data_IF_834614124448
#
_entry.id   IF_834614124448
#
_cell.length_a   1.000
_cell.length_b   1.000
_cell.length_c   1.000
_cell.angle_alpha   90.00
_cell.angle_beta   90.00
_cell.angle_gamma   90.00
#
_symmetry.space_group_name_H-M   'P 1'
#
loop_
_entity.id
_entity.type
_entity.pdbx_description
1 polymer ?
#
# COMPACT_ATOMS: atom_id res chain seq x y z
N UNK A 1 -26.09 -6.46 -12.87
CA UNK A 1 -25.66 -6.26 -14.65
C UNK A 1 -24.69 -4.89 -14.75
N UNK A 2 -24.96 -3.60 -14.71
CA UNK A 2 -24.20 -2.47 -15.30
C UNK A 2 -22.44 -2.65 -14.09
N UNK A 3 -22.97 -2.83 -13.56
CA UNK A 3 -21.99 -2.95 -12.49
C UNK A 3 -20.35 -3.98 -12.70
N UNK A 4 -20.49 -4.68 -13.83
CA UNK A 4 -19.85 -5.77 -13.95
C UNK A 4 -18.84 -5.07 -15.63
N UNK A 5 -20.26 -4.34 -16.15
CA UNK A 5 -19.29 -3.79 -17.39
C UNK A 5 -18.51 -2.80 -17.20
N UNK A 6 -18.42 -1.92 -16.50
CA UNK A 6 -17.73 -0.41 -16.19
C UNK A 6 -15.97 -0.99 -15.63
N UNK A 7 -16.45 -2.61 -15.24
CA UNK A 7 -14.94 -2.91 -14.51
C UNK A 7 -14.70 -3.49 -16.02
N UNK A 8 -14.90 -4.07 -16.35
CA UNK A 8 -14.69 -4.45 -17.56
C UNK A 8 -14.14 -3.38 -18.82
N UNK A 9 -14.91 -2.36 -18.89
CA UNK A 9 -14.21 -1.43 -19.49
C UNK A 9 -12.70 -0.53 -18.70
N UNK A 10 -12.79 -0.66 -17.58
CA UNK A 10 -11.82 -0.24 -17.38
C UNK A 10 -10.29 -1.30 -17.39
N UNK A 11 -10.75 -2.55 -17.28
CA UNK A 11 -9.92 -3.50 -17.83
C UNK A 11 -9.48 -3.45 -19.13
N UNK A 12 -10.11 -3.23 -20.32
CA UNK A 12 -10.07 -3.09 -21.82
C UNK A 12 -9.03 -2.04 -21.82
N UNK A 13 -9.72 -0.94 -21.44
CA UNK A 13 -8.35 0.16 -21.91
C UNK A 13 -6.75 0.43 -21.08
N UNK A 14 -6.90 -0.24 -19.90
CA UNK A 14 -5.76 -1.54 -19.41
C UNK A 14 -4.64 -1.76 -20.29
N UNK A 15 -5.67 -3.08 -21.01
CA UNK A 15 -4.60 -3.58 -22.06
C UNK A 15 -4.06 -3.22 -22.76
N UNK A 16 -4.80 -1.99 -23.55
CA UNK A 16 -4.66 -1.39 -24.64
C UNK A 16 -3.16 -0.68 -24.92
N UNK A 17 -2.91 0.17 -23.27
CA UNK A 17 -2.00 0.54 -23.20
C UNK A 17 -0.44 -0.01 -22.83
N UNK A 18 -0.95 -1.74 -22.60
CA UNK A 18 0.34 -2.65 -22.34
C UNK A 18 1.15 -3.34 -24.10
N UNK A 19 0.42 -2.69 -24.91
CA UNK A 19 0.75 -2.77 -26.14
C UNK A 19 2.07 -1.62 -26.64
N UNK A 20 2.20 -1.19 -25.95
CA UNK A 20 2.98 0.03 -26.52
C UNK A 20 3.99 0.46 -25.23
N UNK A 21 4.09 -0.79 -24.81
CA UNK A 21 5.24 -0.29 -23.38
C UNK A 21 6.73 -1.15 -23.00
N UNK A 22 7.36 -1.37 -24.36
CA UNK A 22 8.06 -2.24 -24.45
C UNK A 22 9.81 -1.58 -24.20
N UNK A 23 10.18 -0.57 -24.12
CA UNK A 23 10.93 0.56 -23.48
C UNK A 23 11.18 0.32 -22.83
N UNK A 24 12.67 0.34 -21.78
CA UNK A 24 12.85 0.98 -20.26
C UNK A 24 12.51 2.21 -20.87
N UNK A 25 12.01 3.07 -19.55
CA UNK A 25 11.64 4.59 -19.74
C UNK A 25 12.12 4.92 -18.18
N UNK A 26 12.31 6.24 -18.52
CA UNK A 26 12.13 7.52 -16.96
C UNK A 26 11.37 7.90 -16.50
N UNK A 27 10.83 8.68 -15.55
CA UNK A 27 10.02 9.70 -15.38
C UNK A 27 9.45 10.39 -15.75
N UNK A 28 8.61 10.78 -16.58
CA UNK A 28 6.68 11.63 -16.47
C UNK A 28 7.82 12.51 -17.38
N UNK A 29 9.05 13.22 -17.13
CA UNK A 29 9.85 14.29 -18.28
C UNK A 29 9.90 13.88 -19.28
N UNK A 30 10.18 12.75 -19.22
CA UNK A 30 10.40 11.89 -20.59
C UNK A 30 9.82 11.17 -21.76
N UNK A 31 8.35 11.45 -21.34
CA UNK A 31 7.48 11.10 -22.35
C UNK A 31 6.77 12.54 -23.11
N UNK A 32 6.01 11.77 -24.53
CA UNK A 32 5.79 12.73 -25.10
C UNK A 32 4.37 13.82 -24.58
N UNK A 33 4.09 15.03 -25.14
CA UNK A 33 3.53 15.31 -24.31
C UNK A 33 1.66 14.52 -24.51
N UNK A 34 1.42 13.69 -25.62
CA UNK A 34 0.38 13.29 -25.60
C UNK A 34 0.37 12.12 -24.77
N UNK A 35 1.15 11.73 -24.16
CA UNK A 35 1.59 10.12 -23.65
C UNK A 35 1.76 10.85 -21.97
N UNK A 36 1.93 11.88 -21.26
CA UNK A 36 1.70 12.98 -19.87
C UNK A 36 0.01 13.16 -19.80
N UNK A 37 -0.80 13.87 -20.95
CA UNK A 37 -2.08 13.72 -20.75
C UNK A 37 -2.96 12.44 -20.78
N UNK A 38 -2.33 11.43 -21.41
CA UNK A 38 -3.15 10.11 -20.80
C UNK A 38 -2.68 9.17 -20.00
N UNK A 39 -1.90 9.79 -19.48
CA UNK A 39 -1.28 9.12 -18.06
C UNK A 39 -2.02 9.71 -16.87
N UNK A 40 -1.96 11.07 -17.40
CA UNK A 40 -2.87 11.96 -16.08
C UNK A 40 -4.30 11.96 -16.14
N UNK A 41 -4.88 11.52 -17.50
CA UNK A 41 -6.31 10.97 -17.55
C UNK A 41 -6.40 9.78 -16.77
N UNK A 42 -6.11 9.06 -16.92
CA UNK A 42 -5.88 7.94 -16.14
C UNK A 42 -6.09 7.49 -14.55
N UNK A 43 -4.80 8.54 -14.04
CA UNK A 43 -4.54 8.81 -12.68
C UNK A 43 -6.03 9.51 -11.67
N UNK A 44 -6.41 10.59 -12.91
CA UNK A 44 -7.81 11.60 -12.10
C UNK A 44 -8.76 10.47 -12.12
N UNK A 45 -8.90 9.48 -13.05
CA UNK A 45 -10.07 8.13 -12.74
C UNK A 45 -9.85 8.17 -11.43
N UNK A 46 -8.74 7.27 -11.15
CA UNK A 46 -8.59 6.95 -9.65
C UNK A 46 -8.80 7.53 -8.46
N UNK A 47 -8.81 9.01 -8.89
CA UNK A 47 -8.68 10.38 -7.87
C UNK A 47 -10.09 11.32 -7.64
N UNK A 48 -10.45 10.39 -8.53
CA UNK A 48 -11.94 11.49 -8.79
C UNK A 48 -12.69 11.79 -7.32
N UNK A 49 -12.18 11.40 -6.30
CA UNK A 49 -12.69 11.53 -5.28
C UNK A 49 -11.88 12.53 -4.52
N UNK A 50 -10.62 13.44 -4.75
CA UNK A 50 -9.79 13.78 -4.22
C UNK A 50 -9.18 14.61 -5.22
N UNK A 51 -9.48 15.07 -5.67
CA UNK A 51 -8.32 16.03 -6.92
C UNK A 51 -7.29 16.94 -6.20
N UNK A 52 -7.89 17.33 -4.90
CA UNK A 52 -6.68 18.25 -4.39
C UNK A 52 -5.87 17.38 -4.10
N UNK A 53 -6.07 16.14 -2.96
CA UNK A 53 -4.99 14.73 -2.71
C UNK A 53 -4.11 14.95 -4.00
N UNK A 54 -4.78 14.07 -4.94
CA UNK A 54 -3.95 14.08 -6.40
C UNK A 54 -2.90 15.11 -6.39
N UNK A 55 -3.31 16.42 -6.42
CA UNK A 55 -2.78 17.27 -7.02
C UNK A 55 -1.00 17.63 -5.92
N UNK A 56 -1.40 17.47 -4.84
CA UNK A 56 -0.11 16.95 -3.86
C UNK A 56 0.47 16.06 -3.84
N UNK A 57 -0.12 14.85 -4.15
CA UNK A 57 0.80 13.22 -4.27
C UNK A 57 1.62 13.56 -5.68
N UNK A 58 1.02 14.30 -6.56
CA UNK A 58 1.64 14.44 -7.98
C UNK A 58 3.22 15.22 -7.74
N UNK A 59 2.89 16.86 -7.10
CA UNK A 59 3.54 17.41 -6.73
C UNK A 59 5.24 16.34 -5.67
N UNK A 60 4.68 15.63 -4.91
CA UNK A 60 5.58 14.90 -4.39
C UNK A 60 6.04 14.23 -4.69
N UNK A 61 5.78 13.32 -5.70
CA UNK A 61 6.14 12.87 -6.23
C UNK A 61 7.36 13.12 -7.43
N UNK A 62 7.25 14.47 -8.32
CA UNK A 62 8.44 14.63 -8.62
C UNK A 62 9.95 15.93 -7.30
N UNK A 63 8.92 16.19 -6.12
CA UNK A 63 9.80 16.84 -5.95
C UNK A 63 10.01 16.59 -4.12
N UNK A 64 9.85 15.29 -3.52
CA UNK A 64 9.81 14.44 -2.54
C UNK A 64 10.93 12.80 -3.12
N UNK A 65 10.25 12.34 -3.82
CA UNK A 65 10.03 10.66 -4.10
C UNK A 65 11.39 10.47 -4.63
N UNK A 66 11.87 11.34 -5.96
CA UNK A 66 13.16 11.08 -6.20
C UNK A 66 14.75 11.11 -5.07
N UNK A 67 14.41 12.24 -4.54
CA UNK A 67 15.53 12.03 -2.94
C UNK A 67 15.52 10.37 -2.28
N UNK A 68 14.58 9.50 -2.62
CA UNK A 68 14.54 8.42 -1.59
C UNK A 68 14.41 7.36 -2.33
N UNK A 69 14.18 7.31 -3.39
CA UNK A 69 13.60 6.70 -4.81
C UNK A 69 14.85 5.30 -4.44
N UNK A 70 16.35 5.39 -4.47
CA UNK A 70 17.16 4.53 -4.61
C UNK A 70 17.17 3.76 -3.05
N UNK A 71 17.18 4.17 -1.91
CA UNK A 71 16.59 3.14 -1.02
C UNK A 71 15.49 2.64 -0.54
N UNK A 72 14.17 2.76 -1.82
CA UNK A 72 13.19 1.85 -1.82
C UNK A 72 13.50 1.03 -2.31
N UNK A 73 14.16 0.92 -3.65
CA UNK A 73 14.93 0.23 -4.53
C UNK A 73 15.80 -0.42 -3.82
N UNK A 74 16.60 -0.42 -3.35
CA UNK A 74 17.62 -1.01 -2.73
C UNK A 74 16.96 -1.93 -1.57
N UNK A 75 16.19 -1.03 -0.36
CA UNK A 75 15.62 -2.08 0.20
C UNK A 75 14.52 -3.10 -0.14
N UNK A 76 14.06 -3.26 -1.23
CA UNK A 76 13.47 -4.12 -1.88
C UNK A 76 13.56 -4.97 -2.72
N UNK A 77 14.77 -4.64 -2.91
CA UNK A 77 15.75 -5.72 -4.01
C UNK A 77 15.77 -7.19 -3.45
N UNK A 78 15.78 -7.55 -1.60
CA UNK A 78 15.81 -8.80 -1.54
C UNK A 78 14.48 -9.30 -1.49
N UNK A 79 13.01 -8.78 -1.46
CA UNK A 79 12.32 -8.97 -1.07
C UNK A 79 11.20 -9.14 -1.86
N UNK A 80 9.72 -9.57 -1.76
CA UNK A 80 9.07 -10.30 -2.60
C UNK A 80 7.95 -9.41 -3.10
N UNK A 81 8.95 -8.02 -3.00
CA UNK A 81 7.76 -6.68 -2.97
C UNK A 81 8.63 -5.86 -4.19
N UNK A 82 7.66 -5.30 -4.79
CA UNK A 82 8.36 -4.12 -5.86
C UNK A 82 8.63 -2.73 -4.61
N UNK A 83 9.38 -2.31 -5.53
CA UNK A 83 9.88 -0.91 -4.53
C UNK A 83 8.42 0.09 -4.41
N UNK A 84 7.85 0.44 -5.30
CA UNK A 84 6.94 1.12 -5.21
C UNK A 84 5.63 0.68 -4.43
N UNK A 85 5.66 -0.12 -4.22
CA UNK A 85 4.61 -0.36 -2.65
C UNK A 85 5.11 -0.28 -1.68
N UNK A 86 6.48 0.18 -1.16
CA UNK A 86 7.28 0.08 -0.53
C UNK A 86 7.26 1.80 -0.12
N UNK A 87 7.09 2.42 -1.73
CA UNK A 87 7.15 3.94 -1.29
C UNK A 87 5.63 4.64 -1.24
N UNK A 88 4.84 3.78 -1.64
CA UNK A 88 3.20 4.06 -1.02
C UNK A 88 2.90 3.79 0.20
N UNK A 89 3.59 2.65 1.15
CA UNK A 89 3.25 2.55 2.46
C UNK A 89 4.04 3.93 3.00
N UNK A 90 5.16 4.29 2.27
CA UNK A 90 5.82 5.59 3.13
C UNK A 90 4.84 6.68 3.26
N UNK A 91 4.52 7.22 2.25
CA UNK A 91 3.71 7.97 1.46
C UNK A 91 2.14 7.94 2.07
N UNK A 92 1.57 7.11 2.60
CA UNK A 92 0.42 6.80 3.80
C UNK A 92 1.28 6.92 5.35
N UNK A 93 2.08 6.90 5.45
CA UNK A 93 2.89 6.80 6.81
C UNK A 93 3.34 8.20 7.16
N UNK A 94 3.95 8.80 6.47
CA UNK A 94 4.69 10.25 6.68
C UNK A 94 4.77 10.99 5.40
N UNK A 95 4.06 10.63 4.33
CA UNK A 95 4.34 12.08 3.31
C UNK A 95 5.55 12.30 2.20
N UNK A 96 6.48 10.71 2.79
CA UNK A 96 7.71 10.98 1.88
C UNK A 96 8.34 12.27 3.02
N UNK A 97 7.96 12.01 4.34
CA UNK A 97 9.30 13.21 5.45
C UNK A 97 9.60 12.13 6.40
N UNK A 98 11.34 12.45 6.40
CA UNK A 98 11.73 11.58 7.05
C UNK A 98 12.13 11.68 8.58
N UNK A 99 11.94 13.26 8.79
CA UNK A 99 11.60 14.07 10.43
C UNK A 99 10.01 13.75 10.74
N UNK A 100 9.47 12.93 9.89
CA UNK A 100 7.68 12.58 10.68
C UNK A 100 7.73 12.31 11.74
N UNK A 101 6.92 12.78 13.11
CA UNK A 101 6.38 12.27 14.27
C UNK A 101 4.99 12.03 14.55
N UNK A 102 4.78 11.16 14.90
CA UNK A 102 2.79 11.12 15.58
C UNK A 102 2.75 11.80 16.65
N UNK A 103 1.90 11.74 17.38
CA UNK A 103 0.93 12.12 18.63
C UNK A 103 1.63 11.04 19.73
N UNK A 104 1.80 9.34 19.13
CA UNK A 104 1.86 8.13 19.87
C UNK A 104 3.60 7.84 19.66
N UNK A 105 4.34 8.84 19.15
CA UNK A 105 6.02 8.86 19.45
C UNK A 105 6.76 7.61 18.36
N UNK A 106 5.74 7.20 16.56
CA UNK A 106 6.25 6.61 15.82
C UNK A 106 6.69 7.77 15.40
N UNK A 107 8.21 7.43 14.33
CA UNK A 107 8.86 7.98 13.55
C UNK A 107 9.64 7.68 12.71
N UNK A 108 9.78 8.92 11.74
CA UNK A 108 10.10 8.89 10.55
C UNK A 108 9.37 7.93 9.18
N UNK A 109 10.17 8.21 8.11
CA UNK A 109 9.28 7.43 6.40
C UNK A 109 8.63 6.66 6.75
N UNK A 110 9.06 5.62 7.74
CA UNK A 110 8.03 4.23 7.99
C UNK A 110 7.21 4.20 9.07
N UNK A 111 7.39 5.43 10.13
CA UNK A 111 6.29 5.55 11.13
C UNK A 111 6.82 4.21 12.27
N UNK A 112 7.74 4.28 12.25
CA UNK A 112 8.32 3.11 13.04
C UNK A 112 8.45 3.29 14.83
N UNK A 113 8.24 2.52 15.02
CA UNK A 113 7.96 2.15 17.22
C UNK A 113 9.34 2.62 17.26
N UNK A 114 9.87 2.31 18.88
CA UNK A 114 11.04 2.40 19.26
C UNK A 114 11.08 0.44 18.95
N UNK A 115 10.04 -0.05 19.63
CA UNK A 115 10.39 -1.21 19.20
C UNK A 115 10.35 -1.87 18.16
N UNK A 116 9.99 -1.73 17.26
CA UNK A 116 10.00 -2.05 15.74
C UNK A 116 11.46 -1.72 15.27
N UNK A 117 12.27 -0.88 15.57
CA UNK A 117 13.19 -0.01 15.03
C UNK A 117 14.50 -1.19 15.89
N UNK A 118 14.26 -1.68 16.91
CA UNK A 118 15.41 -2.16 17.53
C UNK A 118 15.19 -3.58 17.18
N UNK A 119 13.85 -3.94 16.62
CA UNK A 119 13.57 -5.79 16.17
C UNK A 119 13.98 -5.58 14.86
N UNK A 120 14.52 -4.22 14.08
CA UNK A 120 14.67 -4.46 13.05
C UNK A 120 15.98 -4.23 12.58
N UNK A 121 16.68 -3.99 13.74
CA UNK A 121 18.36 -3.76 13.86
C UNK A 121 18.44 -2.03 13.82
N UNK A 122 17.60 -1.37 13.36
CA UNK A 122 17.62 0.26 12.86
C UNK A 122 18.02 1.27 14.23
N UNK A 123 18.86 2.17 13.56
CA UNK A 123 19.52 3.03 15.03
C UNK A 123 19.02 4.80 15.30
N UNK A 124 18.37 4.64 13.54
CA UNK A 124 17.86 6.01 13.61
C UNK A 124 16.82 6.24 13.11
N UNK A 125 15.84 6.26 13.47
CA UNK A 125 14.36 5.61 12.82
C UNK A 125 13.55 6.88 11.88
N UNK A 126 14.54 8.08 12.26
CA UNK A 126 14.48 9.70 11.44
C UNK A 126 15.92 9.70 10.19
N UNK A 127 16.72 8.59 10.27
CA UNK A 127 16.93 8.48 8.91
C UNK A 127 16.53 7.99 7.80
N UNK A 128 16.58 8.33 6.56
CA UNK A 128 15.88 7.96 5.94
C UNK A 128 15.88 6.54 5.53
N UNK A 129 17.35 6.38 5.15
CA UNK A 129 17.45 4.56 4.47
C UNK A 129 17.54 3.75 5.78
N UNK A 130 17.84 3.98 7.08
CA UNK A 130 17.70 3.38 7.81
C UNK A 130 16.17 2.82 8.32
N UNK A 131 14.90 4.13 8.39
CA UNK A 131 13.63 4.00 7.88
C UNK A 131 13.21 3.47 7.03
N UNK A 132 13.65 3.51 5.99
CA UNK A 132 12.76 2.73 4.80
C UNK A 132 13.91 1.10 4.92
N UNK A 133 14.48 1.04 5.24
CA UNK A 133 15.31 -0.68 4.92
C UNK A 133 14.49 -1.12 6.92
N UNK A 134 14.15 -0.76 7.57
CA UNK A 134 13.53 -0.97 9.05
C UNK A 134 11.66 -1.75 8.65
N UNK A 135 11.15 -0.44 8.13
CA UNK A 135 9.81 -0.58 7.57
C UNK A 135 9.75 -1.83 6.54
N UNK A 136 10.34 -1.75 5.38
CA UNK A 136 10.38 -2.90 4.51
C UNK A 136 10.57 -4.26 5.16
N UNK A 137 11.41 -4.51 5.93
CA UNK A 137 11.94 -5.97 6.88
C UNK A 137 10.74 -6.03 7.34
N UNK A 138 10.07 -5.37 8.27
CA UNK A 138 8.87 -5.03 8.80
C UNK A 138 7.88 -5.71 8.27
N UNK A 139 7.45 -5.25 7.00
CA UNK A 139 6.15 -5.47 6.21
C UNK A 139 6.89 -7.01 5.86
N UNK A 140 7.79 -7.12 5.07
CA UNK A 140 8.16 -8.42 4.65
C UNK A 140 8.00 -9.84 5.92
N UNK A 141 8.31 -9.14 6.55
CA UNK A 141 8.41 -9.81 8.35
C UNK A 141 6.75 -10.11 8.02
N UNK A 142 6.04 -9.56 8.44
CA UNK A 142 4.32 -9.94 8.26
C UNK A 142 4.00 -10.79 7.72
N UNK A 143 4.05 -10.19 5.88
CA UNK A 143 3.86 -10.89 4.55
C UNK A 143 3.94 -12.79 5.52
N UNK A 144 6.00 -12.97 5.27
CA UNK A 144 6.66 -14.36 5.68
C UNK A 144 5.47 -15.13 6.78
N UNK A 145 4.76 -14.10 7.68
CA UNK A 145 4.09 -15.13 8.76
C UNK A 145 2.56 -15.78 8.60
N UNK A 146 2.12 -15.07 7.01
CA UNK A 146 0.71 -15.53 6.23
C UNK A 146 0.91 -16.87 5.64
N UNK A 147 0.11 -17.85 5.66
CA UNK A 147 0.05 -19.11 5.39
C UNK A 147 0.47 -19.01 3.61
N UNK A 148 1.20 -19.93 2.71
CA UNK A 148 1.88 -19.57 1.35
C UNK A 148 0.39 -19.73 0.38
N UNK A 149 -0.20 -20.49 1.17
CA UNK A 149 -1.25 -20.55 0.29
C UNK A 149 -2.33 -19.30 0.02
N UNK A 150 -2.26 -18.59 0.82
CA UNK A 150 -2.42 -17.16 0.61
C UNK A 150 -1.84 -16.37 -0.61
N UNK A 151 -3.28 -15.93 -1.46
CA UNK A 151 -2.52 -15.26 -3.17
C UNK A 151 -1.51 -14.12 -2.74
N UNK A 152 -0.86 -13.49 -3.11
CA UNK A 152 0.39 -12.79 -3.28
C UNK A 152 -0.60 -11.25 -3.06
N UNK A 153 -1.46 -11.03 -4.07
CA UNK A 153 -2.13 -9.74 -3.55
C UNK A 153 -3.10 -9.76 -1.72
N UNK A 154 -3.71 -10.76 -2.03
CA UNK A 154 -4.75 -11.09 -0.17
C UNK A 154 -3.61 -10.90 0.80
N UNK A 155 -2.15 -11.54 0.78
CA UNK A 155 -0.92 -11.42 1.68
C UNK A 155 -0.63 -9.52 1.69
N UNK A 156 -0.77 -9.26 0.66
CA UNK A 156 -0.29 -7.74 0.51
C UNK A 156 -1.11 -7.20 1.45
N UNK A 157 -2.75 -7.07 1.51
CA UNK A 157 -3.56 -6.17 1.64
C UNK A 157 -3.65 -7.16 3.32
N UNK A 158 -3.32 -8.04 3.72
CA UNK A 158 -3.52 -8.20 5.03
C UNK A 158 -2.46 -7.99 5.46
N UNK A 159 -1.30 -7.94 5.35
CA UNK A 159 0.18 -7.41 5.93
C UNK A 159 -0.36 -5.86 5.58
N UNK A 160 -0.67 -4.82 4.95
CA UNK A 160 -0.63 -3.56 5.16
C UNK A 160 -1.87 -3.37 6.20
N UNK A 161 -3.07 -4.02 6.44
CA UNK A 161 -4.03 -3.92 7.94
C UNK A 161 -3.00 -4.40 9.08
N UNK A 162 -2.14 -5.43 8.83
CA UNK A 162 -1.67 -5.87 9.97
C UNK A 162 -0.58 -4.49 10.29
N UNK A 163 0.40 -4.13 9.47
CA UNK A 163 1.08 -3.17 9.51
C UNK A 163 0.58 -2.05 11.08
N UNK A 164 -0.49 -1.49 10.34
CA UNK A 164 -1.07 -0.48 10.93
C UNK A 164 -1.36 -0.73 12.61
N UNK A 165 -2.53 -2.00 12.37
CA UNK A 165 -3.30 -2.36 13.56
C UNK A 165 -2.28 -3.60 14.60
N UNK A 166 -1.43 -3.91 13.91
CA UNK A 166 -0.76 -5.16 14.89
C UNK A 166 -1.06 -6.94 14.08
N UNK A 167 -0.80 -7.70 13.71
CA UNK A 167 -0.55 -8.57 13.38
C UNK A 167 -1.42 -9.99 14.05
N UNK A 168 -1.89 -9.64 15.64
CA UNK A 168 -3.07 -10.37 15.98
C UNK A 168 -4.32 -9.94 15.89
N UNK A 169 -4.25 -8.79 15.32
CA UNK A 169 -5.84 -8.34 14.89
C UNK A 169 -6.22 -9.51 13.83
N UNK A 170 -5.41 -9.35 12.73
CA UNK A 170 -5.41 -10.14 11.33
C UNK A 170 -5.58 -11.85 11.81
N UNK A 171 -4.72 -12.18 12.44
CA UNK A 171 -5.02 -13.82 12.94
C UNK A 171 -6.10 -13.79 13.72
N UNK A 172 -6.87 -13.00 14.59
CA UNK A 172 -8.34 -13.01 14.99
C UNK A 172 -9.09 -13.23 14.16
N UNK A 173 -9.25 -12.17 13.00
CA UNK A 173 -10.33 -12.13 12.48
C UNK A 173 -10.19 -13.08 11.15
N UNK A 174 -8.85 -13.78 10.85
CA UNK A 174 -8.80 -15.03 9.75
C UNK A 174 -9.26 -16.45 10.95
N UNK A 175 -9.34 -16.35 11.84
CA UNK A 175 -9.87 -17.20 12.90
C UNK A 175 -11.41 -17.56 13.10
N UNK A 176 -11.78 -16.39 13.05
CA UNK A 176 -13.24 -16.25 12.90
C UNK A 176 -13.68 -15.94 11.74
N UNK A 177 -13.17 -15.91 10.62
CA UNK A 177 -13.48 -15.86 9.24
C UNK A 177 -14.01 -17.63 9.34
N UNK A 178 -12.71 -18.56 9.72
CA UNK A 178 -12.98 -20.09 9.64
C UNK A 178 -14.58 -20.48 10.39
N UNK A 179 -14.64 -19.59 11.52
CA UNK A 179 -15.96 -19.90 12.74
C UNK A 179 -17.23 -19.68 11.75
N UNK A 180 -17.04 -18.14 10.89
CA UNK A 180 -18.14 -18.30 10.15
C UNK A 180 -18.62 -18.47 8.98
N UNK A 181 -17.43 -19.85 8.68
CA UNK A 181 -17.67 -20.50 7.59
C UNK A 181 -17.73 -19.69 5.91
N UNK A 182 -16.62 -18.09 6.17
CA UNK A 182 -15.99 -17.32 5.22
C UNK A 182 -14.49 -17.92 4.86
N UNK A 183 -14.29 -17.42 3.99
CA UNK A 183 -11.82 -17.95 3.47
C UNK A 183 -11.07 -16.87 4.01
N UNK A 184 -10.94 -17.74 5.06
CA UNK A 184 -9.77 -17.23 5.63
C UNK A 184 -8.61 -16.21 5.04
N UNK A 185 -7.78 -17.04 3.43
CA UNK A 185 -7.47 -16.38 2.72
C UNK A 185 -7.81 -15.32 1.75
N UNK A 186 -8.89 -15.11 1.85
CA UNK A 186 -9.33 -13.74 0.82
C UNK A 186 -9.53 -12.23 1.85
N UNK A 187 -8.66 -11.62 1.57
CA UNK A 187 -8.80 -9.80 2.31
C UNK A 187 -10.69 -9.80 2.73
N UNK A 188 -11.05 -9.88 1.57
CA UNK A 188 -12.56 -9.52 1.66
C UNK A 188 -13.09 -9.92 2.58
N UNK A 189 -13.08 -11.75 3.03
CA UNK A 189 -13.57 -12.06 4.13
C UNK A 189 -12.88 -11.81 5.56
N UNK A 190 -11.71 -11.74 5.19
CA UNK A 190 -11.33 -11.78 6.34
C UNK A 190 -11.25 -10.06 6.68
N UNK A 191 -11.95 -8.70 5.95
CA UNK A 191 -12.00 -7.95 6.71
C UNK A 191 -13.12 -7.77 6.70
N UNK A 192 -14.17 -8.53 6.57
CA UNK A 192 -15.51 -8.48 7.02
C UNK A 192 -15.38 -9.19 8.84
N UNK A 193 -14.27 -9.85 9.19
CA UNK A 193 -14.14 -9.92 9.90
C UNK A 193 -13.46 -9.82 11.13
N UNK A 194 -12.84 -8.72 11.06
CA UNK A 194 -11.70 -7.91 11.45
C UNK A 194 -12.73 -6.52 12.26
N UNK A 195 -14.14 -6.20 11.57
CA UNK A 195 -14.85 -5.16 12.38
C UNK A 195 -15.36 -6.10 13.61
N UNK A 196 -15.47 -7.18 13.76
CA UNK A 196 -16.10 -7.65 14.90
C UNK A 196 -14.98 -7.74 16.33
N UNK A 197 -14.09 -8.76 15.86
CA UNK A 197 -12.84 -8.46 16.79
C UNK A 197 -12.32 -7.41 17.06
N UNK A 198 -12.37 -5.99 16.29
CA UNK A 198 -11.95 -4.83 16.74
C UNK A 198 -13.67 -4.29 17.65
N UNK A 199 -14.89 -4.53 17.67
CA UNK A 199 -15.74 -4.55 18.32
C UNK A 199 -15.66 -5.09 19.56
N UNK A 200 -15.24 -6.70 19.37
CA UNK A 200 -15.04 -7.12 20.49
C UNK A 200 -14.14 -6.78 21.67
N UNK A 201 -13.05 -6.64 21.39
CA UNK A 201 -12.03 -6.24 22.10
C UNK A 201 -12.29 -4.45 22.73
N UNK A 202 -12.23 -3.70 21.46
CA UNK A 202 -12.68 -2.29 22.32
C UNK A 202 -14.53 -1.68 22.32
N UNK A 203 -14.83 -2.44 21.92
CA UNK A 203 -16.58 -1.89 22.38
C UNK A 203 -17.05 -1.35 21.38
N UNK A 204 -18.64 -1.52 22.02
CA UNK A 204 -19.47 -0.25 20.32
C UNK A 204 -19.29 0.96 20.75
N UNK A 205 -19.01 1.85 21.87
CA UNK A 205 -18.97 3.39 22.28
C UNK A 205 -17.83 3.43 22.18
N UNK A 206 -16.56 2.65 22.02
CA UNK A 206 -15.45 3.55 22.21
C UNK A 206 -15.14 4.12 20.65
N UNK A 207 -13.98 4.84 20.45
CA UNK A 207 -13.39 6.01 19.22
C UNK A 207 -13.18 4.99 18.24
N UNK A 208 -12.40 3.47 19.43
CA UNK A 208 -11.90 2.76 18.07
C UNK A 208 -12.87 1.76 17.39
N UNK A 209 -14.16 2.18 17.57
CA UNK A 209 -15.11 1.63 16.54
C UNK A 209 -14.76 2.25 15.18
N UNK A 210 -14.37 3.67 15.26
CA UNK A 210 -14.04 4.03 13.68
C UNK A 210 -12.73 3.41 13.48
N UNK A 211 -11.65 2.89 13.87
CA UNK A 211 -10.41 2.05 13.56
C UNK A 211 -10.77 0.98 12.39
N UNK A 212 -11.98 0.29 12.46
CA UNK A 212 -11.98 -0.63 11.32
C UNK A 212 -12.09 0.32 9.49
N UNK A 213 -13.05 1.02 9.92
CA UNK A 213 -12.96 2.17 8.54
C UNK A 213 -11.82 2.94 8.43
N UNK A 214 -11.27 3.43 9.71
CA UNK A 214 -10.17 4.22 9.26
C UNK A 214 -8.50 2.83 9.09
N UNK A 215 -8.94 1.29 9.47
CA UNK A 215 -7.95 0.61 8.63
C UNK A 215 -8.64 0.27 7.17
N UNK A 216 -9.75 -0.10 6.52
CA UNK A 216 -9.99 -0.15 5.77
C UNK A 216 -10.12 1.30 4.48
N UNK A 217 -9.85 2.36 4.99
CA UNK A 217 -9.11 3.87 4.42
C UNK A 217 -7.62 3.41 4.14
N UNK A 218 -7.02 3.27 4.92
CA UNK A 218 -5.19 3.17 4.98
C UNK A 218 -4.80 2.18 4.19
N UNK A 219 -6.12 0.72 4.07
CA UNK A 219 -5.44 -0.41 2.93
C UNK A 219 -5.69 -0.02 1.71
N UNK A 220 -7.10 0.99 1.91
CA UNK A 220 -7.51 1.73 0.10
C UNK A 220 -6.60 2.60 -0.32
N UNK A 221 -6.02 3.77 0.54
CA UNK A 221 -4.94 4.67 0.16
C UNK A 221 -4.09 4.10 -0.37
N UNK A 222 -3.19 3.00 0.57
CA UNK A 222 -2.16 2.75 0.05
C UNK A 222 -2.06 2.09 -0.96
N UNK A 223 -3.15 1.60 -1.70
CA UNK A 223 -3.60 1.32 -2.67
C UNK A 223 -3.72 2.22 -3.70
N UNK A 224 -4.48 2.83 -3.46
CA UNK A 224 -4.50 3.95 -4.90
C UNK A 224 -2.67 4.68 -4.74
N UNK A 225 -2.01 4.68 -4.02
CA UNK A 225 -0.76 5.01 -4.30
C UNK A 225 0.10 4.29 -5.33
N UNK A 226 -0.24 3.03 -4.64
CA UNK A 226 0.65 2.04 -5.31
C UNK A 226 -0.04 1.62 -6.85
N UNK A 227 -1.03 2.10 -6.86
CA UNK A 227 -1.57 1.72 -8.11
C UNK A 227 -1.26 2.68 -9.15
N UNK A 228 -1.17 4.13 -8.07
CA UNK A 228 -0.21 5.37 -9.36
C UNK A 228 0.94 5.38 -9.15
N UNK A 229 1.85 4.95 -8.34
CA UNK A 229 3.14 4.67 -8.07
C UNK A 229 3.41 4.10 -9.16
N UNK A 230 2.64 2.41 -9.50
CA UNK A 230 2.91 1.66 -10.39
C UNK A 230 2.46 2.01 -11.93
N UNK A 231 1.85 2.90 -12.05
CA UNK A 231 1.46 3.43 -13.42
C UNK A 231 2.17 4.32 -13.80
N UNK A 232 2.66 5.22 -12.66
CA UNK A 232 4.05 6.58 -13.20
C UNK A 232 5.56 5.88 -13.34
N UNK A 233 5.77 4.81 -12.81
CA UNK A 233 6.68 4.10 -13.22
C UNK A 233 6.99 2.92 -14.12
N UNK A 234 6.12 2.62 -13.97
CA UNK A 234 5.49 1.54 -15.27
C UNK A 234 6.07 0.06 -14.19
N UNK A 235 5.87 0.05 -13.51
CA UNK A 235 5.43 -1.47 -12.37
C UNK A 235 4.88 -2.37 -12.96
N UNK A 236 5.17 -3.36 -13.57
CA UNK A 236 4.14 -4.38 -13.93
C UNK A 236 4.02 -5.04 -13.31
N UNK A 237 4.15 -5.48 -12.13
CA UNK A 237 4.18 -6.45 -10.76
C UNK A 237 2.47 -6.54 -10.77
N UNK A 238 2.24 -4.92 -10.04
CA UNK A 238 0.41 -5.00 -9.63
C UNK A 238 -0.47 -4.98 -10.39
N UNK A 239 0.30 -4.99 -12.07
CA UNK A 239 -0.55 -5.43 -13.00
C UNK A 239 -1.16 -6.67 -13.30
N UNK A 240 -0.18 -7.32 -12.89
CA UNK A 240 0.11 -9.00 -12.89
C UNK A 240 -0.96 -9.68 -11.95
N UNK A 241 -0.55 -9.22 -10.75
CA UNK A 241 -1.15 -9.39 -9.59
C UNK A 241 -2.81 -9.22 -9.92
N UNK A 242 -3.42 -8.12 -10.40
CA UNK A 242 -4.47 -8.24 -10.54
C UNK A 242 -4.89 -9.10 -11.95
N UNK A 243 -4.71 -9.90 -12.52
CA UNK A 243 -4.78 -10.67 -13.59
C UNK A 243 -5.80 -12.05 -13.04
N UNK A 244 -4.96 -12.15 -11.51
CA UNK A 244 -4.89 -13.86 -11.15
C UNK A 244 -6.59 -13.86 -10.57
#
# INVERSE_FOLDING_TARGET
MLNNLKLRYSLISFLSLLTVLTLEAPVLGSYSQENKSFIKEELEFFWKEDMAGFSIFLDRTETRLPKYKNYFEAAAKNLDVHWTLLAAISYQESHWNPKAISNTGVRGMMMLTQKTAKEMGINKRTDAEDSIYGGANXFQKTMNRLPIEISKLDKIWMSLAAYNLGFKNIELARDLAVSSNLDPNLWSDVALXLKEVLLERYGKESKEFDKHDEVLKYVKRIXLYYTSXSILYKDKELLLLXKK
#
